data_IF_884875592313
#
_entry.id   IF_884875592313
#
_cell.length_a   1.000
_cell.length_b   1.000
_cell.length_c   1.000
_cell.angle_alpha   90.00
_cell.angle_beta   90.00
_cell.angle_gamma   90.00
#
_symmetry.space_group_name_H-M   'P 1'
#
loop_
_entity.id
_entity.type
_entity.pdbx_description
1 polymer ?
#
# COMPACT_ATOMS: atom_id res chain seq x y z
N UNK A 1 -4.52 -38.81 -13.52
CA UNK A 1 -4.38 -38.25 -12.00
C UNK A 1 -3.51 -36.90 -12.67
N UNK A 2 -2.01 -36.80 -13.48
CA UNK A 2 -1.70 -35.63 -13.73
C UNK A 2 -2.24 -34.75 -14.38
N UNK A 3 -3.07 -35.18 -15.53
CA UNK A 3 -4.35 -34.09 -16.49
C UNK A 3 -5.01 -33.51 -15.77
N UNK A 4 -5.80 -34.58 -14.27
CA UNK A 4 -6.99 -33.60 -14.04
C UNK A 4 -6.47 -32.61 -12.55
N UNK A 5 -5.31 -32.74 -12.30
CA UNK A 5 -4.40 -31.56 -11.60
C UNK A 5 -4.35 -30.53 -12.15
N UNK A 6 -3.53 -31.15 -13.57
CA UNK A 6 -3.58 -29.95 -14.33
C UNK A 6 -4.65 -29.22 -14.91
N UNK A 7 -5.75 -29.69 -15.03
CA UNK A 7 -7.11 -28.64 -15.33
C UNK A 7 -7.06 -28.04 -14.08
N UNK A 8 -7.33 -29.01 -12.72
CA UNK A 8 -7.79 -27.76 -11.33
C UNK A 8 -6.72 -26.84 -11.32
N UNK A 9 -5.55 -26.81 -11.39
CA UNK A 9 -4.12 -25.84 -11.39
C UNK A 9 -4.90 -24.67 -12.39
N UNK A 10 -5.32 -25.22 -13.48
CA UNK A 10 -5.49 -24.35 -14.86
C UNK A 10 -6.28 -23.43 -14.54
N UNK A 11 -7.53 -23.63 -13.83
CA UNK A 11 -8.78 -22.73 -13.25
C UNK A 11 -8.21 -22.19 -11.77
N UNK A 12 -7.56 -22.27 -11.23
CA UNK A 12 -6.96 -21.80 -9.86
C UNK A 12 -6.34 -20.71 -10.52
N UNK A 13 -4.96 -21.13 -11.91
CA UNK A 13 -4.67 -19.80 -12.55
C UNK A 13 -5.39 -19.32 -13.47
N UNK A 14 -6.12 -19.24 -13.83
CA UNK A 14 -7.54 -18.28 -14.42
C UNK A 14 -7.70 -17.19 -13.77
N UNK A 15 -8.58 -17.99 -12.25
CA UNK A 15 -8.81 -16.72 -10.97
C UNK A 15 -7.56 -15.93 -10.67
N UNK A 16 -6.52 -16.49 -10.47
CA UNK A 16 -5.56 -15.92 -10.02
C UNK A 16 -4.79 -14.48 -10.89
N UNK A 17 -4.57 -15.09 -11.91
CA UNK A 17 -4.65 -14.35 -13.22
C UNK A 17 -5.05 -13.19 -13.38
N UNK A 18 -6.67 -13.71 -13.20
CA UNK A 18 -8.10 -12.37 -13.62
C UNK A 18 -8.18 -11.49 -12.10
N UNK A 19 -7.53 -11.71 -11.29
CA UNK A 19 -7.49 -11.19 -9.73
C UNK A 19 -6.47 -10.67 -9.60
N UNK A 20 -5.16 -11.25 -9.82
CA UNK A 20 -3.94 -10.13 -10.40
C UNK A 20 -4.40 -9.07 -11.28
N UNK A 21 -4.79 -9.05 -12.68
CA UNK A 21 -5.54 -7.93 -13.38
C UNK A 21 -6.29 -7.17 -12.90
N UNK A 22 -6.82 -7.33 -12.09
CA UNK A 22 -8.00 -6.79 -11.59
C UNK A 22 -7.54 -5.73 -10.37
N UNK A 23 -6.15 -6.23 -9.73
CA UNK A 23 -5.63 -5.07 -9.01
C UNK A 23 -5.08 -4.20 -9.78
N UNK A 24 -4.34 -4.48 -10.99
CA UNK A 24 -3.76 -3.38 -11.65
C UNK A 24 -4.49 -2.37 -11.90
N UNK A 25 -5.97 -2.63 -12.07
CA UNK A 25 -6.78 -1.27 -12.31
C UNK A 25 -7.42 -0.26 -11.32
N UNK A 26 -6.61 -1.08 -10.35
CA UNK A 26 -7.13 -0.20 -8.82
C UNK A 26 -7.03 1.20 -8.71
N UNK A 27 -5.76 1.28 -9.42
CA UNK A 27 -5.44 2.91 -9.60
C UNK A 27 -6.09 3.72 -10.17
N UNK A 28 -6.85 3.08 -11.54
CA UNK A 28 -7.91 3.56 -12.34
C UNK A 28 -8.97 4.10 -12.00
N UNK A 29 -9.58 3.35 -11.18
CA UNK A 29 -11.26 2.83 -10.32
C UNK A 29 -11.02 3.43 -9.51
N UNK A 30 -12.13 4.09 -9.36
CA UNK A 30 -12.59 5.14 -8.00
C UNK A 30 -13.45 3.76 -7.45
N UNK A 31 -12.79 4.19 -5.95
CA UNK A 31 -13.40 2.74 -5.22
C UNK A 31 -14.65 3.49 -4.63
N UNK A 32 -15.23 4.47 -4.85
CA UNK A 32 -16.59 5.02 -4.78
C UNK A 32 -17.57 5.00 -5.32
N UNK A 33 -17.38 4.46 -6.89
CA UNK A 33 -18.27 3.90 -7.62
C UNK A 33 -18.13 2.17 -8.18
N UNK A 34 -17.16 1.93 -7.63
CA UNK A 34 -16.92 0.29 -7.85
C UNK A 34 -15.75 -0.19 -6.86
N UNK A 35 -15.93 -0.84 -5.72
CA UNK A 35 -14.97 -0.80 -4.98
C UNK A 35 -14.19 -2.34 -4.81
N UNK A 36 -14.45 -3.56 -5.93
CA UNK A 36 -13.31 -4.59 -6.22
C UNK A 36 -12.00 -4.37 -6.63
N UNK A 37 -11.84 -3.65 -7.36
CA UNK A 37 -10.31 -3.00 -7.88
C UNK A 37 -9.45 -2.74 -6.96
N UNK A 38 -10.10 -1.80 -5.74
CA UNK A 38 -9.39 -1.36 -4.65
C UNK A 38 -9.08 -2.24 -3.76
N UNK A 39 -9.66 -3.79 -3.17
CA UNK A 39 -10.00 -4.77 -2.54
C UNK A 39 -8.96 -5.83 -3.15
N UNK A 40 -8.83 -5.22 -4.48
CA UNK A 40 -7.81 -6.85 -5.24
C UNK A 40 -6.73 -5.69 -5.09
N UNK A 41 -6.37 -4.49 -5.19
CA UNK A 41 -4.74 -3.83 -5.20
C UNK A 41 -4.66 -3.96 -3.68
N UNK A 42 -5.42 -3.91 -2.96
CA UNK A 42 -4.73 -4.42 -1.46
C UNK A 42 -4.51 -5.34 -1.33
N UNK A 43 -4.89 -6.55 -2.16
CA UNK A 43 -4.39 -7.81 -2.14
C UNK A 43 -3.20 -8.40 -3.13
N UNK A 44 -2.95 -7.40 -3.73
CA UNK A 44 -2.18 -7.36 -4.36
C UNK A 44 -0.53 -8.02 -4.27
N UNK A 45 0.12 -8.02 -2.88
CA UNK A 45 1.42 -8.65 -2.85
C UNK A 45 0.74 -10.23 -3.10
N UNK A 46 -0.22 -10.23 -2.37
CA UNK A 46 -0.13 -12.10 -2.09
C UNK A 46 -0.71 -12.75 -3.21
N UNK A 47 -1.55 -11.68 -4.15
CA UNK A 47 -1.85 -12.29 -5.69
C UNK A 47 -1.08 -12.34 -6.20
N UNK A 48 0.33 -11.27 -6.16
CA UNK A 48 1.77 -11.23 -7.14
C UNK A 48 2.39 -12.50 -7.05
N UNK A 49 2.51 -13.29 -5.46
CA UNK A 49 3.58 -14.40 -5.01
C UNK A 49 2.81 -15.21 -5.45
N UNK A 50 0.97 -15.64 -5.29
CA UNK A 50 0.71 -16.69 -6.15
C UNK A 50 0.91 -17.08 -7.11
N UNK A 51 0.92 -15.87 -8.50
CA UNK A 51 1.35 -16.17 -9.72
C UNK A 51 2.34 -16.45 -10.29
N UNK A 52 3.25 -15.81 -9.26
CA UNK A 52 4.55 -16.34 -9.29
C UNK A 52 4.58 -17.71 -9.07
N UNK A 53 3.93 -18.37 -8.04
CA UNK A 53 4.50 -19.84 -7.80
C UNK A 53 4.02 -20.47 -8.66
N UNK A 54 2.71 -20.20 -8.99
CA UNK A 54 1.58 -21.21 -10.50
C UNK A 54 2.75 -21.13 -12.07
N UNK A 55 3.12 -19.51 -12.06
CA UNK A 55 4.26 -19.62 -13.18
C UNK A 55 5.42 -21.30 -12.62
N UNK A 56 6.19 -20.69 -11.79
CA UNK A 56 7.01 -21.60 -11.52
C UNK A 56 6.45 -23.24 -11.69
N UNK A 57 5.06 -23.46 -11.34
CA UNK A 57 4.29 -24.91 -11.44
C UNK A 57 4.28 -25.02 -13.02
N UNK A 58 3.92 -24.10 -14.23
CA UNK A 58 3.71 -24.46 -15.53
C UNK A 58 5.36 -24.36 -16.06
N UNK A 59 6.03 -23.59 -15.78
CA UNK A 59 7.71 -23.80 -16.49
C UNK A 59 8.23 -25.16 -15.78
N UNK A 60 7.87 -25.67 -14.96
CA UNK A 60 7.91 -26.76 -14.70
C UNK A 60 7.31 -28.54 -15.56
N UNK A 61 6.13 -27.90 -15.43
CA UNK A 61 5.34 -28.76 -16.11
C UNK A 61 5.47 -28.53 -17.56
N UNK A 62 6.50 -27.61 -18.15
CA UNK A 62 6.46 -27.23 -19.57
C UNK A 62 5.19 -26.88 -20.64
N UNK A 63 4.34 -26.44 -19.85
CA UNK A 63 3.03 -25.69 -20.86
C UNK A 63 3.28 -24.51 -21.05
N UNK A 64 2.40 -24.22 -21.95
CA UNK A 64 2.26 -23.17 -22.69
C UNK A 64 1.51 -22.05 -21.81
N UNK A 65 0.98 -22.88 -20.51
CA UNK A 65 0.29 -21.41 -19.87
C UNK A 65 1.18 -20.76 -19.40
N UNK A 66 2.81 -21.36 -18.78
CA UNK A 66 3.60 -20.03 -18.48
C UNK A 66 3.77 -18.85 -19.02
N UNK A 67 3.69 -18.71 -20.71
CA UNK A 67 3.81 -17.74 -20.72
C UNK A 67 2.81 -16.87 -20.88
N UNK A 68 1.44 -17.14 -20.52
CA UNK A 68 0.12 -16.26 -20.33
C UNK A 68 0.56 -15.64 -19.12
N UNK A 69 0.97 -16.44 -17.98
CA UNK A 69 1.45 -16.14 -16.48
C UNK A 69 2.27 -15.05 -17.03
N UNK A 70 3.33 -15.47 -17.77
CA UNK A 70 4.59 -14.46 -17.79
C UNK A 70 4.18 -13.04 -18.34
N UNK A 71 3.13 -12.80 -18.91
CA UNK A 71 2.69 -12.04 -19.93
C UNK A 71 1.66 -10.98 -18.90
N UNK A 72 1.01 -12.00 -17.76
CA UNK A 72 0.24 -11.05 -17.22
C UNK A 72 1.14 -10.43 -15.92
N UNK A 73 1.84 -11.06 -15.26
CA UNK A 73 3.17 -10.57 -14.62
C UNK A 73 3.92 -9.37 -15.22
N UNK A 74 4.81 -9.20 -16.30
CA UNK A 74 5.22 -8.30 -17.25
C UNK A 74 4.39 -7.47 -17.41
N UNK A 75 3.26 -7.50 -17.49
CA UNK A 75 1.77 -6.39 -17.56
C UNK A 75 2.06 -5.22 -16.47
N UNK A 76 2.35 -6.08 -15.16
CA UNK A 76 2.35 -5.52 -14.08
C UNK A 76 3.74 -5.24 -13.66
N UNK A 77 4.61 -4.57 -13.94
CA UNK A 77 5.86 -4.17 -13.25
C UNK A 77 5.60 -2.66 -13.23
N UNK A 78 4.89 -1.90 -14.03
CA UNK A 78 4.56 -0.43 -13.62
C UNK A 78 4.32 -0.68 -11.96
N UNK A 79 3.16 -1.81 -11.56
CA UNK A 79 2.18 -1.12 -10.81
C UNK A 79 3.11 -2.12 -9.51
N UNK A 80 4.45 -2.93 -9.59
CA UNK A 80 5.12 -3.10 -9.10
C UNK A 80 5.88 -2.30 -8.71
N UNK A 81 6.54 -1.33 -9.56
CA UNK A 81 7.25 -0.35 -9.06
C UNK A 81 6.48 0.73 -8.48
N UNK A 82 5.44 1.17 -8.49
CA UNK A 82 4.69 2.14 -7.84
C UNK A 82 4.16 1.49 -6.40
N UNK A 83 4.02 0.21 -5.92
CA UNK A 83 3.92 -0.19 -4.89
C UNK A 83 5.08 -0.20 -3.96
N UNK A 84 6.13 -0.97 -4.32
CA UNK A 84 7.35 -1.00 -3.54
C UNK A 84 8.08 0.06 -3.47
N UNK A 85 7.38 1.09 -4.50
CA UNK A 85 8.54 2.78 -3.81
C UNK A 85 9.86 2.38 -4.54
N UNK A 86 10.34 1.93 -5.63
CA UNK A 86 11.90 1.78 -6.08
C UNK A 86 12.55 2.56 -6.78
N UNK A 87 11.53 4.11 -6.16
CA UNK A 87 12.47 5.46 -6.56
C UNK A 87 13.79 5.73 -5.78
N UNK A 88 15.17 6.20 -6.26
CA UNK A 88 15.85 6.44 -5.42
C UNK A 88 16.11 8.24 -4.77
N UNK A 89 16.22 7.91 -3.70
CA UNK A 89 16.43 9.54 -3.16
C UNK A 89 17.31 9.95 -4.16
N UNK A 90 16.25 11.27 -4.14
CA UNK A 90 17.23 12.38 -5.08
C UNK A 90 17.53 13.13 -3.45
N UNK A 91 18.87 13.25 -3.28
CA UNK A 91 19.49 14.13 -2.51
C UNK A 91 19.12 15.82 -2.91
N UNK A 92 18.22 16.17 -2.48
CA UNK A 92 17.88 17.61 -2.96
C UNK A 92 18.33 18.97 -2.09
N UNK A 93 19.26 19.46 -2.92
CA UNK A 93 20.30 20.82 -2.23
C UNK A 93 19.83 21.88 -2.58
N UNK A 94 18.38 21.96 -2.79
CA UNK A 94 17.52 23.12 -3.32
C UNK A 94 16.81 23.29 -2.24
N UNK A 95 16.80 24.98 -1.90
CA UNK A 95 15.91 25.52 -0.89
C UNK A 95 14.77 25.58 -1.63
N UNK A 96 13.92 24.91 -1.17
CA UNK A 96 12.94 24.82 -1.40
C UNK A 96 11.38 26.15 -0.57
N UNK A 97 10.77 26.93 -1.93
CA UNK A 97 10.09 27.94 -1.15
C UNK A 97 8.84 28.10 0.02
N UNK A 98 8.57 26.60 -0.69
CA UNK A 98 7.42 25.62 0.63
C UNK A 98 7.93 24.31 0.56
N UNK A 99 7.68 23.88 2.11
CA UNK A 99 7.98 23.00 2.92
C UNK A 99 6.81 22.31 3.25
N UNK A 100 6.42 21.48 3.27
CA UNK A 100 5.13 20.84 3.50
C UNK A 100 5.49 19.06 3.99
N UNK A 101 5.18 18.44 5.19
CA UNK A 101 5.22 17.46 6.00
C UNK A 101 3.34 17.16 5.70
N UNK A 102 3.27 15.80 4.98
CA UNK A 102 2.16 14.70 5.37
C UNK A 102 2.20 13.92 6.11
N UNK A 103 1.52 13.58 7.07
CA UNK A 103 2.10 12.33 7.92
C UNK A 103 0.85 11.90 8.46
N UNK A 104 0.38 10.16 9.07
CA UNK A 104 -0.25 9.70 9.29
C UNK A 104 -0.05 9.79 11.01
N UNK A 105 -0.71 10.20 11.78
CA UNK A 105 -0.36 10.30 13.06
C UNK A 105 -1.36 9.15 13.77
N UNK A 106 -1.69 8.26 12.84
CA UNK A 106 -2.48 6.80 13.27
C UNK A 106 -3.28 7.33 14.85
N UNK A 107 -3.57 8.59 15.08
CA UNK A 107 -4.40 8.74 16.32
C UNK A 107 -3.91 8.66 17.45
N UNK A 108 -2.83 9.20 17.31
CA UNK A 108 -1.89 9.98 18.41
C UNK A 108 -1.42 8.46 19.26
N UNK A 109 -1.30 7.14 17.94
CA UNK A 109 -1.74 6.03 19.15
C UNK A 109 -2.21 5.69 20.09
N UNK A 110 -3.52 5.99 20.19
CA UNK A 110 -4.83 6.05 21.49
C UNK A 110 -4.57 4.47 22.23
N UNK A 111 -4.14 3.33 21.48
CA UNK A 111 -4.86 1.89 21.22
C UNK A 111 -3.80 1.83 21.66
N UNK A 112 -2.20 1.83 21.78
CA UNK A 112 -1.21 1.50 22.55
C UNK A 112 -0.83 0.51 20.99
N UNK A 113 -0.95 0.75 20.55
CA UNK A 113 -0.27 -0.19 19.21
C UNK A 113 1.17 0.00 18.76
N UNK A 114 1.73 1.29 19.50
CA UNK A 114 3.41 1.54 19.33
C UNK A 114 4.04 0.42 20.50
N UNK A 115 3.43 0.10 21.35
CA UNK A 115 3.78 -0.67 22.83
C UNK A 115 5.00 0.43 23.80
N UNK A 116 4.94 1.34 23.03
CA UNK A 116 6.22 2.44 23.51
C UNK A 116 5.20 3.47 24.19
N UNK A 117 5.96 3.71 25.80
CA UNK A 117 5.37 5.01 26.49
C UNK A 117 5.81 6.16 25.70
N UNK A 118 4.71 6.90 26.16
CA UNK A 118 4.74 8.57 25.52
C UNK A 118 5.17 8.62 24.34
N UNK A 119 4.42 7.32 22.86
CA UNK A 119 4.16 7.76 21.36
C UNK A 119 3.76 9.21 21.06
N UNK A 120 2.95 9.89 22.17
CA UNK A 120 2.10 11.05 21.79
C UNK A 120 2.49 12.23 21.70
N UNK A 121 3.36 11.97 22.59
CA UNK A 121 4.71 12.88 22.77
C UNK A 121 5.45 13.13 22.35
N UNK A 122 6.06 12.21 21.17
CA UNK A 122 7.01 12.21 20.88
C UNK A 122 6.98 12.81 19.51
N UNK A 123 5.34 12.46 19.08
CA UNK A 123 5.02 12.64 17.80
C UNK A 123 4.44 14.29 17.42
N UNK A 124 4.15 14.75 18.59
CA UNK A 124 4.12 16.02 19.12
C UNK A 124 4.91 16.95 19.11
N UNK A 125 6.42 16.06 19.71
CA UNK A 125 7.69 16.84 19.87
C UNK A 125 8.09 16.83 18.15
N UNK A 126 8.01 16.14 17.31
CA UNK A 126 8.24 15.54 16.12
C UNK A 126 8.05 16.52 14.95
N UNK A 127 6.56 16.88 15.60
CA UNK A 127 5.52 17.54 14.44
C UNK A 127 5.80 19.64 15.01
N UNK A 128 5.95 19.64 16.03
CA UNK A 128 6.68 20.60 16.52
C UNK A 128 7.97 21.28 16.28
N UNK A 129 8.80 20.29 16.39
CA UNK A 129 10.23 20.94 15.42
C UNK A 129 10.35 20.72 13.47
N UNK A 130 9.18 20.72 13.07
CA UNK A 130 9.54 20.77 11.76
C UNK A 130 9.51 21.87 11.42
N UNK A 131 10.61 22.50 10.50
CA UNK A 131 10.90 23.94 10.31
C UNK A 131 10.15 23.94 8.86
N UNK A 132 8.94 23.39 8.47
CA UNK A 132 8.05 24.02 6.96
C UNK A 132 7.20 24.49 7.60
N UNK A 133 6.34 24.69 6.41
CA UNK A 133 5.24 25.72 6.50
C UNK A 133 3.86 25.54 6.52
N UNK A 134 3.66 23.98 6.32
CA UNK A 134 2.53 23.16 6.03
C UNK A 134 2.09 21.84 6.55
N UNK A 135 1.54 21.20 7.91
CA UNK A 135 1.35 20.04 8.19
C UNK A 135 0.36 19.47 7.79
N UNK A 136 0.02 18.39 7.04
CA UNK A 136 -1.07 17.50 6.55
C UNK A 136 -1.17 16.27 7.53
N UNK A 137 -2.11 16.26 8.31
CA UNK A 137 -2.32 14.97 9.40
C UNK A 137 -3.33 13.84 8.43
N UNK A 138 -3.29 12.88 8.81
CA UNK A 138 -4.18 11.83 8.22
C UNK A 138 -3.68 11.40 9.72
N UNK A 139 -5.28 10.05 9.87
CA UNK A 139 -5.67 9.68 11.16
C UNK A 139 -6.06 11.00 12.18
N UNK A 140 -6.27 12.11 11.77
CA UNK A 140 -6.22 13.00 12.83
C UNK A 140 -7.92 12.47 13.89
N UNK A 141 -7.52 11.95 15.60
CA UNK A 141 -8.33 11.83 16.29
C UNK A 141 -9.42 12.91 16.12
N UNK A 142 -10.93 11.74 16.25
CA UNK A 142 -12.12 13.06 16.39
C UNK A 142 -12.32 13.26 18.06
N UNK A 143 -12.96 14.28 18.81
CA UNK A 143 -12.93 14.53 19.81
C UNK A 143 -13.41 12.72 20.96
N UNK A 144 -12.81 12.53 21.50
CA UNK A 144 -13.25 11.18 22.32
C UNK A 144 -12.67 11.79 24.08
N UNK A 145 -13.32 10.97 24.88
CA UNK A 145 -12.69 10.81 26.16
C UNK A 145 -11.00 11.37 26.59
N UNK A 146 -10.35 10.32 26.38
CA UNK A 146 -9.11 10.21 25.92
C UNK A 146 -8.75 11.15 25.04
N UNK A 147 -8.63 11.74 24.42
CA UNK A 147 -7.96 12.97 23.73
C UNK A 147 -9.10 13.69 22.92
N UNK A 148 -8.45 15.31 23.26
CA UNK A 148 -9.03 16.53 22.89
C UNK A 148 -8.36 17.15 21.77
N UNK A 149 -8.49 17.24 20.08
CA UNK A 149 -8.50 17.68 19.33
C UNK A 149 -7.68 18.89 18.96
N UNK A 150 -8.73 19.83 19.81
CA UNK A 150 -8.28 21.34 19.98
C UNK A 150 -6.88 21.51 20.69
N UNK A 151 -6.83 20.92 21.98
CA UNK A 151 -5.51 21.00 22.33
C UNK A 151 -4.63 20.31 21.69
N UNK A 152 -4.02 19.92 20.89
CA UNK A 152 -3.57 19.38 19.47
C UNK A 152 -3.29 20.43 19.22
N UNK A 153 -4.20 21.08 18.15
CA UNK A 153 -4.16 22.21 17.67
C UNK A 153 -3.58 23.28 18.26
N UNK A 154 -3.56 23.68 19.58
CA UNK A 154 -3.02 24.64 20.19
C UNK A 154 -1.51 24.52 20.39
N UNK A 155 -1.74 23.61 20.82
CA UNK A 155 -0.22 22.94 21.02
C UNK A 155 0.63 23.46 19.35
N UNK A 156 0.08 22.45 18.74
CA UNK A 156 1.15 22.77 16.92
C UNK A 156 0.72 24.19 16.30
N UNK A 157 0.27 24.96 17.32
CA UNK A 157 -0.05 26.53 16.61
C UNK A 157 1.10 27.62 17.68
N UNK A 158 1.49 27.06 18.83
CA UNK A 158 1.89 28.30 19.20
C UNK A 158 3.83 28.23 18.87
#
# INVERSE_FOLDING_TARGET
MFKLVDKLIGIITLVAMLGLAGSYTARYIDPNTFIFPSLLGLAYPYLLIANVILLLYWIARWKKMAFIELLVLAIGIPVFRTYYGTHKEKNVTESYDLQILSYNVRYFDRYGWSKHKNTSEKLLDYLNHFPGDIICLQEFPEKSASINPQAIIRELSS
#
